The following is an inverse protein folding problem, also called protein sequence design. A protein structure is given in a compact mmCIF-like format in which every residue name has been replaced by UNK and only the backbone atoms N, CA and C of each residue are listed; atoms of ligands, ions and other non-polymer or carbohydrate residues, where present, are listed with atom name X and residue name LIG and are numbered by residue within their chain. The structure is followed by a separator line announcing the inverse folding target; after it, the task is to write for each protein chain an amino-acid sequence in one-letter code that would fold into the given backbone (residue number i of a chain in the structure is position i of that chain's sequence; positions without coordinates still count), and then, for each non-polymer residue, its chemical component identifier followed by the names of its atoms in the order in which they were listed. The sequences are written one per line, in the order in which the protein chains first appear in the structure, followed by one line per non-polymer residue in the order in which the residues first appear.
data_IF_082092197615
#
_entry.id   IF_082092197615
#
_cell.length_a   1.000
_cell.length_b   1.000
_cell.length_c   1.000
_cell.angle_alpha   90.00
_cell.angle_beta   90.00
_cell.angle_gamma   90.00
#
_symmetry.space_group_name_H-M   'P 1'
#
loop_
_entity.id
_entity.type
_entity.pdbx_description
1 polymer ?
#
# COMPACT_ATOMS: atom_id res chain seq x y z
N UNK A 1 9.99 -12.97 24.05
CA UNK A 1 9.66 -12.45 22.67
C UNK A 1 10.66 -11.62 22.04
N UNK A 2 11.12 -12.26 20.94
CA UNK A 2 11.94 -11.10 19.60
C UNK A 2 10.71 -9.60 19.60
N UNK A 3 11.59 -9.05 19.40
CA UNK A 3 11.21 -7.44 19.12
C UNK A 3 11.66 -6.82 17.60
N UNK A 4 11.30 -6.83 16.66
CA UNK A 4 11.87 -6.12 15.39
C UNK A 4 11.70 -4.84 15.38
N UNK A 5 11.98 -3.87 14.71
CA UNK A 5 11.71 -2.73 13.57
C UNK A 5 10.39 -3.12 12.95
N UNK A 6 9.74 -2.21 13.35
CA UNK A 6 8.25 -1.93 12.29
C UNK A 6 8.61 -2.32 10.95
N UNK A 7 9.63 -1.04 10.17
CA UNK A 7 9.97 -1.50 8.96
C UNK A 7 10.35 -3.19 8.50
N UNK A 8 11.09 -3.87 9.38
CA UNK A 8 11.22 -5.01 9.03
C UNK A 8 10.19 -6.13 8.72
N UNK A 9 9.34 -6.05 9.96
CA UNK A 9 8.12 -6.32 9.81
C UNK A 9 7.23 -6.50 8.97
N UNK A 10 7.26 -5.08 8.12
CA UNK A 10 6.33 -4.72 6.91
C UNK A 10 7.41 -5.83 6.34
N UNK A 11 8.36 -5.28 5.59
CA UNK A 11 9.25 -6.40 4.62
C UNK A 11 8.49 -7.95 5.01
N UNK A 12 8.93 -8.22 6.10
CA UNK A 12 8.75 -9.67 6.60
C UNK A 12 7.28 -10.13 6.25
N UNK A 13 6.22 -8.94 6.65
CA UNK A 13 4.62 -9.17 5.48
C UNK A 13 4.54 -9.62 4.32
N UNK A 14 5.16 -8.49 3.58
CA UNK A 14 5.17 -8.00 1.73
C UNK A 14 6.12 -9.75 1.46
N UNK A 15 7.17 -9.78 2.42
CA UNK A 15 7.77 -11.31 1.27
C UNK A 15 6.72 -12.80 1.31
N UNK A 16 6.25 -12.72 2.61
CA UNK A 16 4.98 -13.57 2.98
C UNK A 16 4.07 -13.12 2.06
N UNK A 17 3.37 -12.18 1.52
CA UNK A 17 2.36 -12.17 0.29
C UNK A 17 3.07 -12.24 -0.73
N UNK A 18 4.39 -12.95 -0.93
CA UNK A 18 4.96 -13.07 -2.36
C UNK A 18 5.04 -11.71 -3.19
N UNK A 19 4.78 -10.70 -2.50
CA UNK A 19 5.50 -9.86 -3.31
C UNK A 19 6.82 -9.67 -3.49
N UNK A 20 6.90 -9.61 -5.00
CA UNK A 20 8.45 -9.01 -5.66
C UNK A 20 8.69 -7.59 -5.51
N UNK A 21 8.06 -7.37 -6.04
CA UNK A 21 8.69 -5.57 -6.65
C UNK A 21 7.85 -4.38 -5.67
N UNK A 22 8.60 -3.55 -4.97
CA UNK A 22 8.07 -2.20 -4.41
C UNK A 22 8.29 -1.30 -5.60
N UNK A 23 7.91 -1.00 -5.90
CA UNK A 23 8.02 0.26 -6.90
C UNK A 23 7.94 1.82 -6.38
N UNK A 24 8.92 2.54 -6.04
CA UNK A 24 8.87 4.14 -5.82
C UNK A 24 10.41 4.78 -5.59
N UNK A 25 10.15 5.61 -4.95
CA UNK A 25 11.23 6.83 -5.25
C UNK A 25 11.69 7.06 -3.46
N UNK A 26 13.19 7.22 -3.17
CA UNK A 26 13.88 7.27 -2.22
C UNK A 26 13.18 8.77 -1.87
N UNK A 27 13.15 8.95 -0.18
CA UNK A 27 12.03 10.33 0.07
C UNK A 27 12.45 9.95 1.77
N UNK A 28 12.43 11.18 2.30
CA UNK A 28 12.51 11.05 3.69
C UNK A 28 12.03 10.69 4.88
N UNK A 29 10.41 10.33 4.35
CA UNK A 29 9.76 9.75 5.68
C UNK A 29 9.63 8.34 5.36
N UNK A 30 10.04 7.46 4.35
CA UNK A 30 10.35 6.12 3.88
C UNK A 30 11.81 5.68 3.96
N UNK A 31 12.82 6.34 4.63
CA UNK A 31 14.28 6.12 4.85
C UNK A 31 14.28 4.50 5.34
N UNK A 32 13.17 4.61 7.07
CA UNK A 32 13.13 3.14 7.66
C UNK A 32 12.92 1.77 6.95
N UNK A 33 11.89 2.16 6.03
CA UNK A 33 11.60 1.48 4.82
C UNK A 33 12.35 0.57 3.87
N UNK A 34 13.11 1.69 3.26
CA UNK A 34 14.37 1.63 2.17
C UNK A 34 15.16 1.24 2.76
N UNK A 35 15.91 1.20 4.01
CA UNK A 35 16.96 0.42 4.77
C UNK A 35 16.51 -0.68 5.01
N UNK A 36 15.22 -1.22 5.57
CA UNK A 36 14.60 -2.36 5.75
C UNK A 36 14.71 -3.69 4.51
N UNK A 37 14.26 -2.64 3.24
CA UNK A 37 14.48 -3.40 1.84
C UNK A 37 15.53 -3.10 1.31
N UNK A 38 16.41 -2.77 1.43
CA UNK A 38 17.98 -3.15 1.10
C UNK A 38 18.51 -4.11 2.42
N UNK A 39 17.74 -4.77 2.78
CA UNK A 39 18.14 -5.92 3.74
C UNK A 39 17.31 -7.52 3.45
N UNK A 40 16.36 -7.14 2.28
CA UNK A 40 15.79 -8.09 1.45
C UNK A 40 16.44 -8.69 0.86
N UNK A 41 16.60 -10.57 0.74
CA UNK A 41 16.89 -10.60 -0.36
C UNK A 41 16.13 -11.42 -1.37
N UNK A 42 14.91 -11.21 -1.31
CA UNK A 42 12.53 -11.45 -2.39
C UNK A 42 12.96 -10.28 -2.31
N UNK A 43 12.69 -9.17 -1.62
CA UNK A 43 11.74 -8.00 -2.32
C UNK A 43 13.07 -6.93 -2.91
N UNK A 44 12.23 -6.41 -4.62
CA UNK A 44 13.42 -5.76 -5.28
C UNK A 44 12.38 -4.49 -4.75
N UNK A 45 13.12 -3.17 -4.37
CA UNK A 45 12.77 -1.86 -4.60
C UNK A 45 13.16 -1.25 -6.32
N UNK A 46 12.53 -1.13 -6.79
CA UNK A 46 12.02 -0.03 -7.87
C UNK A 46 12.41 1.17 -7.64
N UNK A 47 13.38 1.84 -7.94
CA UNK A 47 13.65 3.24 -7.56
C UNK A 47 13.56 3.49 -9.52
N UNK A 48 12.65 4.90 -9.07
CA UNK A 48 12.15 5.43 -10.29
C UNK A 48 12.38 7.15 -10.22
N UNK A 49 12.55 7.82 -11.22
CA UNK A 49 12.56 9.16 -11.12
C UNK A 49 11.42 10.12 -11.21
N UNK A 50 10.25 9.77 -10.77
CA UNK A 50 8.87 10.06 -10.35
C UNK A 50 8.01 9.69 -10.15
N UNK A 51 7.04 9.61 -9.23
CA UNK A 51 6.27 9.01 -8.24
C UNK A 51 5.06 8.43 -9.30
N UNK A 52 4.89 9.29 -10.13
CA UNK A 52 3.87 8.70 -11.48
C UNK A 52 4.53 7.18 -11.61
N UNK A 53 5.78 7.67 -11.94
CA UNK A 53 6.12 6.36 -13.21
C UNK A 53 5.87 4.93 -12.15
N UNK A 54 6.23 5.28 -10.67
CA UNK A 54 6.32 4.26 -9.52
C UNK A 54 4.73 3.55 -9.66
N UNK A 55 3.48 4.53 -9.80
CA UNK A 55 1.98 4.14 -9.39
C UNK A 55 1.87 3.87 -10.92
N UNK A 56 2.50 4.61 -12.34
CA UNK A 56 2.38 3.20 -13.37
C UNK A 56 2.85 1.72 -13.62
N UNK A 57 3.65 2.08 -13.61
CA UNK A 57 4.48 0.35 -13.32
C UNK A 57 3.99 0.14 -12.05
N UNK A 58 3.54 0.05 -10.77
CA UNK A 58 2.90 -0.95 -10.09
C UNK A 58 1.59 -1.17 -10.73
N UNK A 59 1.08 -0.09 -11.55
CA UNK A 59 -0.37 -0.68 -12.27
C UNK A 59 -0.13 -1.26 -13.42
N UNK A 60 0.81 -1.29 -14.08
CA UNK A 60 1.41 -2.35 -15.07
C UNK A 60 1.61 -3.68 -14.53
N UNK A 61 2.53 -3.95 -13.54
CA UNK A 61 2.87 -5.05 -12.84
C UNK A 61 1.59 -5.58 -12.73
N UNK A 62 0.52 -4.75 -11.80
CA UNK A 62 -0.64 -5.97 -11.68
C UNK A 62 -1.76 -6.59 -12.30
N UNK A 63 -2.01 -5.52 -13.64
CA UNK A 63 -2.34 -6.30 -14.68
C UNK A 63 -1.86 -7.61 -14.91
N UNK A 64 -0.59 -7.33 -14.92
CA UNK A 64 0.23 -8.94 -15.67
C UNK A 64 0.24 -9.68 -14.74
N UNK A 65 0.46 -9.78 -13.67
CA UNK A 65 0.19 -10.74 -12.45
C UNK A 65 -0.73 -10.98 -11.80
N UNK A 66 -1.64 -10.18 -12.07
CA UNK A 66 -3.29 -10.47 -11.27
C UNK A 66 -3.15 -10.30 -10.06
N UNK A 67 -2.15 -9.75 -9.22
CA UNK A 67 -1.95 -9.27 -7.57
C UNK A 67 -2.05 -8.13 -7.61
N UNK A 68 -1.93 -8.12 -6.27
CA UNK A 68 -1.94 -6.06 -5.82
C UNK A 68 -0.40 -6.09 -5.46
N UNK A 69 0.24 -4.85 -6.65
CA UNK A 69 1.31 -4.58 -6.75
C UNK A 69 1.24 -3.11 -5.42
N UNK A 70 2.88 -3.36 -5.30
CA UNK A 70 3.01 -1.92 -4.11
C UNK A 70 3.53 -1.06 -4.60
N UNK A 71 3.25 0.02 -4.54
CA UNK A 71 4.01 1.48 -4.68
C UNK A 71 3.94 2.09 -3.38
N UNK A 72 5.74 2.56 -3.32
CA UNK A 72 5.66 3.43 -1.59
C UNK A 72 5.91 5.12 -2.50
N UNK A 73 5.47 5.62 -1.47
CA UNK A 73 5.86 7.14 -1.86
C UNK A 73 5.95 8.00 -0.43
N UNK A 74 6.54 8.85 -0.39
CA UNK A 74 7.02 10.25 0.68
C UNK A 74 5.71 10.68 0.61
N UNK A 75 6.05 11.71 1.55
CA UNK A 75 4.53 12.55 2.09
C UNK A 75 4.37 13.85 1.15
N UNK A 76 3.24 14.38 0.79
CA UNK A 76 3.06 15.54 0.25
C UNK A 76 2.87 15.38 -0.93
N UNK A 77 4.03 16.41 -1.99
CA UNK A 77 4.61 16.35 -3.27
C UNK A 77 4.72 14.90 -3.63
N UNK A 78 4.73 13.98 -3.20
CA UNK A 78 4.95 12.71 -3.65
C UNK A 78 3.28 11.79 -3.74
N UNK A 79 2.67 12.15 -2.58
CA UNK A 79 1.49 11.53 -2.86
C UNK A 79 0.66 12.37 -3.78
N UNK A 80 1.00 13.19 -4.06
CA UNK A 80 0.08 14.41 -5.57
C UNK A 80 0.60 13.78 -6.71
N UNK A 81 1.78 13.54 -6.84
CA UNK A 81 2.57 12.25 -7.92
C UNK A 81 1.95 11.76 -8.28
N UNK A 82 1.79 10.90 -7.29
CA UNK A 82 1.04 8.94 -7.24
C UNK A 82 -0.19 9.23 -7.74
N UNK A 83 -0.74 10.11 -7.54
CA UNK A 83 -2.05 9.98 -7.91
C UNK A 83 -3.03 9.75 -9.36
N UNK A 84 -1.66 9.91 -10.12
CA UNK A 84 -2.23 10.25 -11.52
C UNK A 84 -2.54 8.47 -11.94
N UNK A 85 -1.16 7.83 -11.54
CA UNK A 85 -1.16 5.87 -11.55
C UNK A 85 -2.58 5.73 -10.53
N UNK A 86 -2.35 6.07 -9.56
CA UNK A 86 -3.50 5.74 -8.74
C UNK A 86 -5.09 5.80 -9.12
N UNK A 87 -5.33 7.22 -9.57
CA UNK A 87 -6.63 7.26 -10.11
C UNK A 87 -6.68 6.03 -11.77
N UNK A 88 -5.62 5.93 -12.19
CA UNK A 88 -5.85 5.21 -13.21
C UNK A 88 -6.19 3.39 -12.86
N UNK A 89 -5.49 3.46 -12.18
CA UNK A 89 -5.57 1.80 -11.50
C UNK A 89 -7.65 1.75 -10.70
N UNK A 90 -7.55 2.99 -10.28
CA UNK A 90 -9.27 2.37 -9.89
C UNK A 90 -10.07 2.46 -10.90
N UNK A 91 -10.24 3.57 -12.12
CA UNK A 91 -10.41 3.39 -13.17
C UNK A 91 -10.64 2.22 -13.59
N UNK A 92 -9.61 1.38 -13.94
CA UNK A 92 -9.46 0.28 -14.99
C UNK A 92 -9.87 -1.06 -13.49
N UNK A 93 -10.21 -1.06 -12.11
CA UNK A 93 -10.12 -2.26 -10.99
C UNK A 93 -8.82 -2.92 -10.93
N UNK A 94 -7.41 -2.26 -11.15
CA UNK A 94 -6.61 -2.58 -10.80
C UNK A 94 -6.11 -2.70 -9.12
N UNK A 95 -5.83 -3.75 -8.61
CA UNK A 95 -5.71 -3.55 -7.32
C UNK A 95 -4.21 -3.17 -7.03
N UNK A 96 -3.74 -2.48 -6.13
CA UNK A 96 -2.35 -1.50 -5.57
C UNK A 96 -2.74 -1.30 -4.32
N UNK A 97 -1.44 -1.44 -3.81
CA UNK A 97 -1.44 -1.19 -1.87
C UNK A 97 -0.37 0.32 -2.15
N UNK A 98 -0.61 1.51 -2.03
CA UNK A 98 -0.40 2.61 -1.92
C UNK A 98 0.68 2.66 -0.49
N UNK A 99 2.30 2.51 -0.23
CA UNK A 99 2.56 2.83 0.78
C UNK A 99 2.81 4.19 1.27
N UNK A 100 2.49 5.30 1.86
CA UNK A 100 3.09 6.23 1.63
C UNK A 100 3.62 6.59 3.23
N UNK A 101 4.65 7.62 3.51
CA UNK A 101 5.30 8.07 4.50
C UNK A 101 4.36 9.89 4.79
N UNK A 102 4.75 9.56 5.80
CA UNK A 102 3.90 11.25 6.59
C UNK A 102 4.97 11.45 7.92
N UNK A 103 4.69 12.73 8.11
CA UNK A 103 5.18 13.69 8.82
C UNK A 103 5.92 12.78 10.51
N UNK A 104 6.30 12.78 11.24
CA UNK A 104 6.12 11.53 12.63
C UNK A 104 4.81 12.73 13.60
N UNK A 105 4.37 11.12 14.41
CA UNK A 105 3.35 11.79 14.73
C UNK A 105 2.93 12.77 15.57
N UNK A 106 4.72 12.91 16.05
CA UNK A 106 4.39 14.20 17.29
C UNK A 106 4.31 15.36 16.26
N UNK A 107 4.41 15.54 15.36
CA UNK A 107 4.58 17.20 14.41
C UNK A 107 2.93 17.32 13.86
N UNK A 108 2.25 16.52 13.88
CA UNK A 108 0.75 16.34 12.94
C UNK A 108 0.20 17.62 13.89
N UNK A 109 -0.38 18.56 12.73
CA UNK A 109 -1.05 20.06 12.34
C UNK A 109 0.14 21.03 12.85
N UNK A 110 1.57 20.72 13.12
CA UNK A 110 2.79 21.70 13.10
C UNK A 110 2.91 22.35 11.71
N UNK A 111 2.27 22.11 10.86
CA UNK A 111 3.03 22.38 9.61
C UNK A 111 4.84 21.85 9.04
N UNK A 112 5.43 20.76 9.72
CA UNK A 112 6.22 20.83 9.21
C UNK A 112 6.86 20.75 7.65
N UNK A 113 7.95 20.62 7.06
CA UNK A 113 8.19 20.44 5.60
C UNK A 113 7.29 19.48 4.97
N UNK A 114 6.63 19.96 3.94
CA UNK A 114 6.02 19.18 2.93
C UNK A 114 4.78 18.20 3.33
N UNK A 115 4.78 19.14 5.25
CA UNK A 115 3.25 18.06 5.62
C UNK A 115 2.01 18.81 4.94
N UNK A 116 1.48 18.47 3.95
CA UNK A 116 0.02 18.87 3.34
C UNK A 116 -1.40 18.18 4.74
N UNK A 117 -1.42 19.20 5.13
CA UNK A 117 -2.93 19.46 6.18
C UNK A 117 -3.27 20.93 6.41
N UNK A 118 -3.65 21.55 5.40
CA UNK A 118 -4.25 23.10 5.13
C UNK A 118 -5.78 23.00 5.49
N UNK A 119 -6.63 22.24 5.97
CA UNK A 119 -7.78 22.47 6.52
C UNK A 119 -8.29 21.30 7.15
N UNK A 120 -9.42 20.82 7.59
CA UNK A 120 -9.60 19.52 8.38
C UNK A 120 -10.02 18.70 7.01
N UNK A 121 -10.35 18.62 5.81
CA UNK A 121 -10.26 17.81 4.61
C UNK A 121 -8.80 18.04 3.45
N UNK A 122 -8.08 18.96 4.68
CA UNK A 122 -6.99 19.23 3.75
C UNK A 122 -5.47 18.78 3.18
N UNK A 123 -6.03 17.16 4.43
CA UNK A 123 -4.23 16.61 4.80
C UNK A 123 -3.88 15.51 3.61
N UNK A 124 -2.76 15.37 2.98
CA UNK A 124 -2.21 14.27 2.45
C UNK A 124 -3.07 13.00 2.09
N UNK A 125 -3.81 12.14 2.93
CA UNK A 125 -4.77 11.06 3.06
C UNK A 125 -6.23 10.70 2.28
N UNK A 126 -6.62 12.37 2.94
CA UNK A 126 -7.81 13.00 2.20
C UNK A 126 -7.88 12.96 0.47
N UNK A 127 -6.75 13.46 0.74
CA UNK A 127 -6.34 13.81 -1.32
C UNK A 127 -6.58 12.26 -2.32
N UNK A 128 -6.41 11.16 -1.30
CA UNK A 128 -6.48 10.10 -2.09
C UNK A 128 -7.76 9.37 -2.16
N UNK A 129 -9.09 9.96 -1.02
CA UNK A 129 -10.03 9.22 -0.88
C UNK A 129 -10.86 9.20 -2.10
N UNK A 130 -10.99 9.89 -2.74
CA UNK A 130 -11.90 9.84 -4.09
C UNK A 130 -11.18 8.32 -4.98
N UNK A 131 -10.15 8.19 -5.05
CA UNK A 131 -9.71 7.58 -6.15
C UNK A 131 -9.50 6.09 -5.48
N UNK A 132 -9.17 5.96 -4.08
CA UNK A 132 -8.81 4.79 -3.42
C UNK A 132 -10.07 4.07 -2.90
N UNK A 133 -10.09 3.02 -2.91
CA UNK A 133 -11.71 2.19 -2.17
C UNK A 133 -11.26 2.08 -0.89
N UNK A 134 -10.08 2.31 -0.12
CA UNK A 134 -10.45 2.77 1.41
C UNK A 134 -8.44 3.36 1.52
N UNK A 135 -9.07 4.59 2.38
CA UNK A 135 -7.55 4.83 3.03
C UNK A 135 -7.63 4.66 4.62
N UNK A 136 -6.14 4.45 5.08
CA UNK A 136 -5.77 4.41 6.45
C UNK A 136 -4.71 5.28 6.84
N UNK A 137 -4.76 5.80 7.51
CA UNK A 137 -3.46 6.39 8.66
C UNK A 137 -3.68 5.79 9.60
N UNK A 138 -2.17 5.16 9.82
CA UNK A 138 -1.76 4.76 10.93
C UNK A 138 -1.52 5.59 11.89
N UNK A 139 -2.36 5.48 13.49
CA UNK A 139 -2.46 6.28 14.60
C UNK A 139 -1.98 5.78 15.37
N UNK A 140 -2.01 4.20 15.52
CA UNK A 140 -1.36 3.68 16.38
C UNK A 140 -0.42 2.41 15.43
N UNK A 141 0.42 2.05 15.91
CA UNK A 141 1.64 1.25 15.67
C UNK A 141 1.17 -0.67 15.63
N UNK A 142 0.33 -0.65 16.78
CA UNK A 142 -0.31 -2.36 17.10
C UNK A 142 -1.55 -2.68 15.98
N UNK A 143 -1.66 -1.27 15.49
CA UNK A 143 -3.29 -1.23 14.54
C UNK A 143 -2.71 -1.96 13.10
N UNK A 144 -1.25 -1.22 12.85
CA UNK A 144 -0.75 -1.94 11.17
C UNK A 144 -0.36 -3.12 10.75
N UNK A 145 -0.30 -4.24 11.52
CA UNK A 145 -0.72 -5.61 11.02
C UNK A 145 -1.80 -5.95 10.48
N UNK A 146 -3.08 -5.37 11.32
CA UNK A 146 -4.32 -5.55 10.86
C UNK A 146 -4.90 -4.82 9.33
N UNK A 147 -3.87 -3.44 9.51
CA UNK A 147 -4.34 -2.69 8.59
C UNK A 147 -4.03 -3.13 7.12
N UNK A 148 -2.30 -3.67 7.13
CA UNK A 148 -1.68 -4.01 6.11
C UNK A 148 -2.43 -5.41 5.46
N UNK A 149 -3.16 -6.18 6.54
CA UNK A 149 -3.84 -7.39 6.09
C UNK A 149 -5.28 -6.71 5.22
N UNK A 150 -5.78 -6.45 5.86
CA UNK A 150 -6.97 -5.28 5.44
C UNK A 150 -6.90 -4.91 4.21
N UNK A 151 -5.70 -3.88 3.65
CA UNK A 151 -5.34 -3.13 2.61
C UNK A 151 -5.25 -4.27 1.09
N UNK A 152 -4.40 -5.36 1.95
CA UNK A 152 -3.88 -6.41 0.55
C UNK A 152 -5.55 -6.91 0.17
N UNK A 153 -5.93 -7.41 1.18
CA UNK A 153 -7.41 -8.12 1.20
C UNK A 153 -8.54 -7.05 0.12
N UNK A 154 -8.60 -6.05 0.41
CA UNK A 154 -9.55 -5.06 -0.06
C UNK A 154 -9.30 -4.87 -1.41
N UNK A 155 -7.96 -4.47 -1.34
CA UNK A 155 -6.97 -4.18 -3.18
C UNK A 155 -7.52 -5.25 -4.02
N UNK A 156 -8.08 -6.64 -3.56
CA UNK A 156 -7.79 -7.94 -4.44
C UNK A 156 -8.91 -8.40 -4.60
N UNK A 157 -10.17 -8.23 -3.54
CA UNK A 157 -11.49 -8.49 -3.11
C UNK A 157 -12.84 -7.62 -4.00
N UNK A 158 -13.73 -8.35 -4.01
CA UNK A 158 -14.79 -7.50 -4.99
C UNK A 158 -14.28 -7.49 -6.60
N UNK A 159 -14.66 -5.94 -6.53
CA UNK A 159 -14.25 -4.97 -7.71
C UNK A 159 -12.85 -4.65 -7.06
N UNK A 160 -11.56 -5.27 -7.89
CA UNK A 160 -10.11 -4.63 -7.10
C UNK A 160 -10.02 -3.42 -7.50
N UNK A 161 -9.00 -2.98 -6.87
CA UNK A 161 -8.65 -0.71 -7.07
C UNK A 161 -7.24 -1.28 -6.13
N UNK A 162 -7.17 0.09 -5.73
CA UNK A 162 -6.28 0.74 -5.53
C UNK A 162 -6.76 1.16 -3.41
N UNK A 163 -5.63 1.00 -2.92
CA UNK A 163 -5.75 1.32 -1.81
C UNK A 163 -4.55 2.35 -1.10
N UNK A 164 -4.58 2.75 0.00
CA UNK A 164 -3.49 3.70 0.61
C UNK A 164 -3.74 3.38 2.19
N UNK A 165 -2.06 3.05 2.74
CA UNK A 165 -1.91 2.90 3.97
C UNK A 165 -0.65 4.34 4.11
N UNK A 166 -1.07 4.99 4.77
CA UNK A 166 0.04 6.40 5.12
C UNK A 166 -0.20 6.10 6.86
N UNK A 167 1.43 6.19 6.62
CA UNK A 167 2.75 5.65 7.76
C UNK A 167 3.12 6.63 8.47
N UNK A 168 3.42 7.27 9.60
CA UNK A 168 4.26 8.60 9.97
C UNK A 168 5.55 7.55 10.45
N UNK A 169 6.41 8.75 9.80
CA UNK A 169 7.80 8.17 9.95
C UNK A 169 8.73 7.43 10.95
N UNK A 170 7.83 8.16 12.47
CA UNK A 170 8.35 7.85 13.57
C UNK A 170 7.71 6.38 13.62
N UNK A 171 7.09 5.82 13.39
CA UNK A 171 6.24 4.34 13.14
C UNK A 171 7.86 3.53 13.02
N UNK A 172 7.82 3.42 11.81
CA UNK A 172 9.23 2.72 10.91
C UNK A 172 10.20 2.58 11.69
N UNK A 173 10.43 3.05 12.93
CA UNK A 173 11.63 2.94 13.84
C UNK A 173 11.22 2.76 14.93
N UNK A 174 9.93 2.25 15.30
CA UNK A 174 9.19 1.78 16.69
C UNK A 174 9.69 0.39 16.55
N UNK A 175 9.79 -0.48 17.65
CA UNK A 175 9.99 -1.96 18.03
C UNK A 175 8.74 -2.34 18.26
N UNK A 176 8.27 -3.32 17.71
CA UNK A 176 7.46 -4.07 17.94
C UNK A 176 7.13 -5.80 18.50
N UNK A 177 6.13 -6.72 19.10
CA UNK A 177 6.73 -7.99 19.27
C UNK A 177 6.37 -8.94 17.49
N UNK A 178 7.16 -9.75 17.83
CA UNK A 178 6.75 -10.32 16.40
C UNK A 178 6.04 -10.70 16.43
N UNK A 179 4.97 -12.07 17.56
CA UNK A 179 4.44 -12.64 17.54
C UNK A 179 2.69 -11.95 17.26
N UNK A 180 2.99 -10.27 17.34
CA UNK A 180 1.25 -9.70 17.44
C UNK A 180 1.18 -9.96 15.42
N UNK A 181 2.24 -9.64 14.92
CA UNK A 181 2.07 -10.09 13.49
C UNK A 181 2.36 -11.31 12.76
N UNK A 182 2.80 -11.95 13.19
CA UNK A 182 2.55 -13.97 13.34
C UNK A 182 1.17 -13.65 13.45
N UNK A 183 0.38 -13.73 14.52
CA UNK A 183 -1.02 -14.24 14.88
C UNK A 183 -1.73 -13.33 13.95
N UNK A 184 -1.55 -12.29 13.51
CA UNK A 184 -2.43 -11.53 12.45
C UNK A 184 -2.73 -12.26 10.86
N UNK A 185 -1.42 -12.52 10.75
CA UNK A 185 -1.25 -13.08 9.60
C UNK A 185 -2.08 -14.27 9.06
N UNK A 186 -2.98 -14.32 8.05
CA UNK A 186 -3.62 -15.86 8.26
C UNK A 186 -3.33 -15.92 6.69
N UNK A 187 -2.88 -17.13 6.81
CA UNK A 187 -2.26 -17.88 5.22
C UNK A 187 -3.11 -17.95 3.61
N UNK A 188 -4.27 -17.50 4.37
CA UNK A 188 -5.77 -18.04 3.19
C UNK A 188 -6.27 -17.13 3.20
N UNK A 189 -5.04 -16.28 1.92
CA UNK A 189 -5.74 -14.89 1.62
C UNK A 189 -6.28 -15.05 -0.07
N UNK A 190 -6.05 -16.01 -0.56
CA UNK A 190 -6.97 -15.82 -1.85
C UNK A 190 -8.18 -15.10 -1.89
N UNK A 191 -8.70 -14.32 -2.41
CA UNK A 191 -9.69 -14.16 -2.43
C UNK A 191 -10.75 -14.89 -3.19
N UNK A 192 -11.87 -14.89 -2.06
CA UNK A 192 -13.06 -15.65 -2.86
C UNK A 192 -13.37 -15.19 -3.62
N UNK A 193 -13.45 -16.01 -5.63
CA UNK A 193 -14.02 -15.80 -6.81
C UNK A 193 -15.21 -15.98 -6.56
N UNK A 194 -16.00 -15.47 -7.36
CA UNK A 194 -17.67 -15.41 -7.21
C UNK A 194 -17.71 -16.65 -8.51
N UNK A 195 -18.83 -18.03 -8.00
CA UNK A 195 -18.75 -18.89 -9.09
C UNK A 195 -19.34 -18.59 -10.40
N UNK A 196 -18.82 -19.12 -11.65
CA UNK A 196 -19.65 -19.05 -12.75
C UNK A 196 -21.08 -19.42 -12.57
N UNK A 197 -21.66 -18.61 -13.45
CA UNK A 197 -23.53 -19.32 -13.54
C UNK A 197 -23.25 -19.90 -15.03
N UNK A 198 -23.41 -21.67 -15.08
CA UNK A 198 -23.18 -21.75 -16.51
C UNK A 198 -24.40 -21.28 -17.03
N UNK A 199 -25.46 -21.61 -17.00
CA UNK A 199 -26.51 -20.44 -18.06
C UNK A 199 -25.97 -19.47 -18.37
N UNK A 200 -25.41 -18.14 -17.59
CA UNK A 200 -25.17 -17.05 -17.84
C UNK A 200 -24.15 -17.09 -19.19
N UNK A 201 -23.02 -18.23 -18.62
CA UNK A 201 -21.82 -18.16 -19.68
C UNK A 201 -22.41 -18.83 -21.33
N UNK A 202 -23.15 -20.19 -21.02
CA UNK A 202 -24.24 -20.43 -21.97
C UNK A 202 -24.70 -19.43 -22.69
N UNK A 203 -25.53 -18.59 -22.61
CA UNK A 203 -26.24 -17.72 -22.75
C UNK A 203 -25.53 -16.35 -23.53
N UNK A 204 -23.81 -16.38 -22.90
CA UNK A 204 -23.04 -15.17 -23.40
C UNK A 204 -22.48 -15.42 -24.52
N UNK A 205 -22.22 -17.31 -24.44
CA UNK A 205 -21.51 -18.27 -25.88
C UNK A 205 -22.41 -17.73 -26.60
N UNK A 206 -23.75 -17.78 -26.95
CA UNK A 206 -24.49 -17.98 -27.88
C UNK A 206 -24.78 -16.80 -28.57
N UNK A 207 -24.25 -15.58 -28.09
CA UNK A 207 -24.34 -14.27 -28.67
C UNK A 207 -23.54 -14.02 -29.49
N UNK A 208 -22.16 -14.23 -29.19
CA UNK A 208 -20.60 -13.94 -29.73
C UNK A 208 -20.74 -15.26 -30.95
#
# INVERSE_FOLDING_TARGET
MSKKLVADLIVDYLERRDVKYVFGLCGHTVIGMLDALSRSKKLHFVNTRHEAIASTAADGYARVTHKAAVAMCHLGPALTNVLTGVANASLDSIPMVVIAGDVPSYYFGRHPHQEVQMHEDGDQYSMLKPVCKRCWRVDDVEALPYILDRAFRLAESGRPGPVLVDIPMDMFSREMEEDLWSRTYRDSHAPVKPALDPAAVTAIAKKL
#
